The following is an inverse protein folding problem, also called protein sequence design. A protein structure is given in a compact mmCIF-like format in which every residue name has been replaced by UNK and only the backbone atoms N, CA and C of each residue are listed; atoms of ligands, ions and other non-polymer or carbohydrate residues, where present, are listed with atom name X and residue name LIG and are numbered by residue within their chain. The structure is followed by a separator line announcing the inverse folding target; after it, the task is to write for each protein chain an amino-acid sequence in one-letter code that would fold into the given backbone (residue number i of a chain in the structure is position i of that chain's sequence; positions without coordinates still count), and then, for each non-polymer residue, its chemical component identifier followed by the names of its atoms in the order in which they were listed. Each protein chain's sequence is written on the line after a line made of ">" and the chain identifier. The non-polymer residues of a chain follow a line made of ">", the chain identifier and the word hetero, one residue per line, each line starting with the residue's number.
data_IF_061165188935
#
_entry.id   IF_061165188935
#
_cell.length_a   1.000
_cell.length_b   1.000
_cell.length_c   1.000
_cell.angle_alpha   90.00
_cell.angle_beta   90.00
_cell.angle_gamma   90.00
#
_symmetry.space_group_name_H-M   'P 1'
#
loop_
_entity.id
_entity.type
_entity.pdbx_description
1 polymer ?
#
# COMPACT_ATOMS: atom_id res chain seq x y z
N UNK A 1 -17.55 1.28 1.63
CA UNK A 1 -16.70 0.49 0.66
C UNK A 1 -15.28 0.73 0.90
N UNK A 2 -14.46 2.00 0.33
CA UNK A 2 -13.00 2.00 0.50
C UNK A 2 -12.87 1.25 2.30
N UNK A 3 -12.99 1.40 3.17
CA UNK A 3 -12.57 1.14 4.58
C UNK A 3 -12.46 -0.51 4.50
N UNK A 4 -13.52 -0.82 3.95
CA UNK A 4 -13.67 -2.89 3.20
C UNK A 4 -13.07 -3.05 2.69
N UNK A 5 -12.32 -2.75 1.94
CA UNK A 5 -11.32 -2.80 0.75
C UNK A 5 -10.41 -3.16 1.35
N UNK A 6 -9.79 -2.01 2.51
CA UNK A 6 -8.78 -1.82 2.58
C UNK A 6 -8.32 -2.80 4.45
N UNK A 7 -9.43 -3.17 4.50
CA UNK A 7 -9.90 -3.69 6.01
C UNK A 7 -9.47 -5.89 5.17
N UNK A 8 -9.90 -5.84 3.90
CA UNK A 8 -9.92 -7.22 3.05
C UNK A 8 -8.41 -7.17 2.68
N UNK A 9 -7.92 -6.25 2.18
CA UNK A 9 -6.78 -6.17 1.57
C UNK A 9 -5.56 -7.08 2.71
N UNK A 10 -5.51 -5.95 3.88
CA UNK A 10 -4.75 -6.05 5.51
C UNK A 10 -4.70 -7.81 5.75
N UNK A 11 -6.51 -8.34 6.00
CA UNK A 11 -6.54 -9.65 6.89
C UNK A 11 -6.41 -10.73 5.84
N UNK A 12 -6.47 -10.37 4.51
CA UNK A 12 -6.13 -11.65 3.48
C UNK A 12 -5.12 -11.90 2.59
N UNK A 13 -4.38 -10.21 2.40
CA UNK A 13 -3.25 -10.14 1.55
C UNK A 13 -1.80 -9.64 2.36
N UNK A 14 -1.88 -8.52 3.34
CA UNK A 14 -1.08 -7.84 3.36
C UNK A 14 -0.02 -8.25 4.26
N UNK A 15 -0.30 -8.54 5.65
CA UNK A 15 -0.03 -9.75 6.67
C UNK A 15 1.08 -10.50 6.18
N UNK A 16 0.35 -11.93 5.14
CA UNK A 16 1.27 -12.32 4.49
C UNK A 16 2.14 -12.17 3.68
N UNK A 17 2.48 -11.09 2.85
CA UNK A 17 3.22 -10.27 2.44
C UNK A 17 4.28 -9.72 3.41
N UNK A 18 3.97 -9.30 4.43
CA UNK A 18 4.85 -9.04 5.48
C UNK A 18 6.00 -9.97 6.21
N UNK A 19 4.84 -10.99 6.52
CA UNK A 19 5.53 -12.27 6.91
C UNK A 19 6.47 -12.78 5.92
N UNK A 20 6.31 -13.15 4.64
CA UNK A 20 7.97 -13.24 3.69
C UNK A 20 8.57 -12.46 3.34
N UNK A 21 8.17 -11.02 3.64
CA UNK A 21 9.13 -10.08 4.14
C UNK A 21 10.16 -10.15 4.74
N UNK A 22 9.72 -10.27 6.23
CA UNK A 22 10.15 -10.39 7.29
C UNK A 22 10.96 -12.14 7.53
N UNK A 23 10.55 -13.20 6.79
CA UNK A 23 11.37 -14.50 6.79
C UNK A 23 12.74 -14.33 5.52
N UNK A 24 12.16 -13.53 4.38
CA UNK A 24 13.38 -13.15 3.27
C UNK A 24 14.60 -12.49 4.09
N UNK A 25 14.22 -11.22 4.69
CA UNK A 25 14.91 -10.14 5.22
C UNK A 25 16.52 -10.71 5.75
N UNK A 26 16.27 -11.67 6.94
CA UNK A 26 17.59 -11.85 7.56
C UNK A 26 18.31 -13.09 6.29
N UNK A 27 18.03 -13.80 5.66
CA UNK A 27 18.34 -14.74 4.47
C UNK A 27 19.57 -13.89 3.26
N UNK A 28 19.07 -12.44 3.20
CA UNK A 28 19.79 -11.73 2.34
C UNK A 28 20.91 -10.67 3.13
N UNK A 29 20.56 -10.49 4.48
CA UNK A 29 21.54 -9.67 5.00
C UNK A 29 22.94 -10.20 4.81
N UNK A 30 23.13 -11.34 4.46
CA UNK A 30 24.88 -11.48 4.86
C UNK A 30 25.52 -11.40 3.43
N UNK A 31 24.58 -10.75 2.59
CA UNK A 31 25.33 -9.82 1.24
C UNK A 31 24.76 -8.96 0.83
N UNK A 32 25.05 -7.82 1.48
CA UNK A 32 24.32 -6.45 1.66
C UNK A 32 24.42 -5.42 0.51
N UNK A 33 25.08 -6.00 -0.17
CA UNK A 33 25.23 -5.83 -2.08
C UNK A 33 24.47 -6.16 -3.17
N UNK A 34 23.75 -7.18 -2.48
CA UNK A 34 23.41 -8.06 -3.35
C UNK A 34 22.16 -7.54 -3.86
N UNK A 35 21.45 -7.46 -4.90
CA UNK A 35 20.42 -7.21 -6.19
C UNK A 35 19.26 -7.41 -5.44
N UNK A 36 19.59 -8.31 -4.51
CA UNK A 36 18.43 -9.16 -3.31
C UNK A 36 17.77 -8.90 -2.47
N UNK A 37 19.01 -8.38 -2.03
CA UNK A 37 19.16 -7.46 -0.62
C UNK A 37 18.66 -6.33 -0.89
N UNK A 38 18.95 -5.51 -1.94
CA UNK A 38 18.34 -4.29 -2.14
C UNK A 38 17.08 -3.83 -2.65
N UNK A 39 16.47 -4.62 -3.52
CA UNK A 39 15.25 -4.98 -4.28
C UNK A 39 13.98 -5.57 -2.77
N UNK A 40 14.35 -6.49 -1.90
CA UNK A 40 13.84 -6.78 -0.91
C UNK A 40 14.00 -5.68 0.77
N UNK A 41 14.87 -4.67 0.67
CA UNK A 41 14.85 -4.10 1.83
C UNK A 41 13.74 -2.25 1.27
N UNK A 42 13.99 -2.19 -0.23
CA UNK A 42 13.53 -1.07 -0.99
C UNK A 42 11.92 -1.76 -0.70
N UNK A 43 11.26 -2.94 -0.53
CA UNK A 43 10.08 -3.34 -0.61
C UNK A 43 9.49 -3.07 1.05
N UNK A 44 10.79 -3.61 1.80
CA UNK A 44 10.40 -3.65 3.21
C UNK A 44 10.16 -2.37 3.80
N UNK A 45 10.66 -1.21 3.49
CA UNK A 45 10.85 0.46 4.44
C UNK A 45 9.24 0.57 3.18
N UNK A 46 9.08 0.55 1.90
CA UNK A 46 7.90 0.72 1.04
C UNK A 46 6.42 0.20 1.48
N UNK A 47 6.63 -1.57 2.35
CA UNK A 47 5.62 -1.67 3.24
C UNK A 47 5.37 -1.11 4.31
N UNK A 48 6.34 -1.02 4.99
CA UNK A 48 6.01 0.22 6.20
C UNK A 48 5.12 1.81 6.01
N UNK A 49 5.76 2.37 4.90
CA UNK A 49 4.78 3.56 4.54
C UNK A 49 3.60 3.07 4.13
N UNK A 50 3.39 2.24 3.28
CA UNK A 50 1.72 1.66 3.15
C UNK A 50 1.13 1.20 3.69
N UNK A 51 1.85 0.22 4.90
CA UNK A 51 0.79 -0.01 5.57
C UNK A 51 0.33 0.80 6.55
N UNK A 52 1.33 2.26 7.22
CA UNK A 52 1.25 3.53 7.98
C UNK A 52 -0.12 4.24 6.80
N UNK A 53 0.22 5.05 5.82
CA UNK A 53 -1.06 5.21 4.96
C UNK A 53 -2.24 4.25 4.81
N UNK A 54 -2.12 3.58 4.91
CA UNK A 54 -3.94 2.32 4.91
C UNK A 54 -4.31 2.46 6.29
N UNK A 55 -3.54 2.65 7.34
CA UNK A 55 -4.30 2.84 8.64
C UNK A 55 -4.39 4.37 8.72
N UNK A 56 -3.71 5.33 8.27
CA UNK A 56 -4.36 6.61 8.75
C UNK A 56 -5.72 6.94 7.77
N UNK A 57 -5.83 6.17 6.15
CA UNK A 57 -7.33 6.44 5.77
C UNK A 57 -7.92 5.41 7.21
N UNK A 58 -8.07 4.51 6.97
CA UNK A 58 -8.77 3.90 7.92
C UNK A 58 -9.36 4.46 9.06
N UNK A 59 -7.87 4.75 9.97
CA UNK A 59 -8.65 6.45 11.55
C UNK A 59 -9.24 7.41 10.75
N UNK A 60 -9.04 8.04 9.88
CA UNK A 60 -9.77 8.60 9.24
C UNK A 60 -11.16 8.59 9.06
N UNK A 61 -11.48 7.47 8.52
CA UNK A 61 -12.93 7.14 8.13
C UNK A 61 -13.63 6.39 9.17
N UNK A 62 -12.97 5.69 10.68
CA UNK A 62 -13.69 5.31 11.63
C UNK A 62 -14.01 6.30 12.53
N UNK A 63 -13.11 7.38 12.38
CA UNK A 63 -13.74 8.46 13.37
C UNK A 63 -14.67 9.56 12.89
N UNK A 64 -14.83 9.28 11.54
CA UNK A 64 -15.53 10.19 10.67
C UNK A 64 -16.78 9.48 10.94
N UNK A 65 -16.94 8.45 10.68
CA UNK A 65 -18.51 7.41 10.98
C UNK A 65 -18.72 7.22 12.49
N UNK A 66 -17.73 7.32 13.35
CA UNK A 66 -18.26 7.69 14.80
C UNK A 66 -18.72 9.01 15.36
N UNK A 67 -18.32 9.81 14.41
CA UNK A 67 -18.63 11.54 14.78
C UNK A 67 -20.14 11.84 14.07
N UNK A 68 -20.57 10.87 12.96
CA UNK A 68 -22.24 10.97 12.68
C UNK A 68 -22.41 12.16 12.07
N UNK A 69 -21.60 13.47 12.02
CA UNK A 69 -21.92 14.69 11.59
C UNK A 69 -21.77 14.69 9.91
N UNK A 70 -22.30 13.78 9.49
CA UNK A 70 -22.49 13.82 7.66
C UNK A 70 -23.07 14.85 7.10
N UNK A 71 -23.62 15.51 7.77
CA UNK A 71 -24.57 17.05 6.84
C UNK A 71 -23.21 17.98 6.71
N UNK A 72 -22.52 18.23 7.95
CA UNK A 72 -20.98 19.29 7.72
C UNK A 72 -20.44 19.09 6.74
N UNK A 73 -20.43 20.11 5.33
CA UNK A 73 -20.16 20.06 3.97
C UNK A 73 -18.74 20.24 4.49
N UNK A 74 -18.04 21.15 5.58
CA UNK A 74 -16.69 21.36 5.73
C UNK A 74 -15.91 20.23 5.91
N UNK A 75 -16.64 19.49 7.00
CA UNK A 75 -16.05 18.13 7.56
C UNK A 75 -15.94 16.99 6.67
N UNK A 76 -16.64 16.70 5.65
CA UNK A 76 -16.84 15.80 4.72
C UNK A 76 -15.67 16.35 3.53
N UNK A 77 -15.31 17.61 3.30
CA UNK A 77 -14.47 18.18 2.59
C UNK A 77 -13.18 17.78 2.94
N UNK A 78 -13.34 18.24 4.49
CA UNK A 78 -11.30 17.85 4.98
C UNK A 78 -11.07 16.50 4.68
N UNK A 79 -12.31 15.56 5.40
CA UNK A 79 -12.24 14.22 5.51
C UNK A 79 -11.80 13.51 3.86
N UNK A 80 -12.78 14.19 2.47
CA UNK A 80 -11.92 14.01 1.39
C UNK A 80 -11.24 13.83 1.04
N UNK A 81 -10.70 14.96 1.29
CA UNK A 81 -9.11 15.46 1.18
C UNK A 81 -8.31 14.97 1.53
N UNK A 82 -7.84 14.64 3.15
CA UNK A 82 -7.30 13.73 3.85
C UNK A 82 -7.07 12.59 3.14
N UNK A 83 -8.43 11.92 2.58
CA UNK A 83 -8.24 10.51 2.29
C UNK A 83 -7.26 10.76 1.07
N UNK A 84 -7.95 11.98 -0.39
CA UNK A 84 -7.42 11.82 -1.30
C UNK A 84 -6.00 11.91 -1.57
N UNK A 85 -5.33 12.71 -0.23
CA UNK A 85 -3.88 12.51 -0.11
C UNK A 85 -2.97 11.84 0.37
N UNK A 86 -3.84 10.76 1.32
CA UNK A 86 -3.07 9.61 1.15
C UNK A 86 -2.90 8.76 0.17
N UNK A 87 -4.10 8.51 -1.07
CA UNK A 87 -4.24 8.09 -1.81
C UNK A 87 -2.74 8.14 -2.96
N UNK A 88 -3.23 9.64 -3.26
CA UNK A 88 -1.69 10.12 -3.77
C UNK A 88 -0.64 9.61 -3.47
N UNK A 89 -0.10 9.74 -2.05
CA UNK A 89 1.26 9.17 -1.35
C UNK A 89 1.18 7.43 -1.91
N UNK A 90 0.28 7.11 -1.85
CA UNK A 90 0.38 5.29 -1.90
C UNK A 90 0.29 5.11 -3.34
N UNK A 91 -0.30 5.77 -4.79
CA UNK A 91 0.22 5.97 -6.02
C UNK A 91 1.33 6.14 -6.46
N UNK A 92 1.91 6.82 -5.57
CA UNK A 92 3.35 7.17 -5.80
C UNK A 92 4.11 6.12 -5.24
N UNK A 93 4.10 5.17 -4.32
CA UNK A 93 4.85 4.47 -3.78
C UNK A 93 4.85 3.23 -4.59
N UNK A 94 3.57 3.15 -5.39
CA UNK A 94 3.20 1.76 -6.43
C UNK A 94 3.64 2.48 -7.51
N UNK A 95 4.42 3.44 -8.14
CA UNK A 95 4.97 3.58 -9.07
C UNK A 95 6.71 3.34 -8.51
N UNK A 96 7.28 4.40 -7.86
CA UNK A 96 8.31 3.74 -7.50
C UNK A 96 8.23 2.39 -6.84
N UNK A 97 7.82 1.56 -6.87
CA UNK A 97 8.05 0.03 -6.73
C UNK A 97 8.12 -0.75 -7.48
N UNK A 98 7.25 -0.06 -8.83
CA UNK A 98 6.80 -0.65 -10.34
C UNK A 98 8.80 -0.20 -11.00
N UNK A 99 8.96 1.22 -11.07
CA UNK A 99 10.29 1.36 -11.34
C UNK A 99 11.49 0.87 -10.75
N UNK A 100 11.61 -0.06 -9.36
CA UNK A 100 12.56 -0.44 -8.54
C UNK A 100 12.75 -2.13 -9.14
N UNK A 101 11.15 -2.14 -9.41
CA UNK A 101 11.18 -3.73 -10.32
C UNK A 101 12.00 -3.97 -11.67
N UNK A 102 11.46 -2.98 -12.13
CA UNK A 102 12.51 -2.64 -13.23
C UNK A 102 14.06 -2.82 -13.38
N UNK A 103 14.24 -1.67 -12.74
CA UNK A 103 15.71 -1.32 -12.65
C UNK A 103 16.28 -2.70 -12.11
N UNK A 104 15.95 -3.37 -11.13
CA UNK A 104 16.51 -4.85 -10.71
C UNK A 104 15.62 -5.39 -10.81
N UNK A 105 15.99 -6.22 -12.26
CA UNK A 105 15.05 -7.53 -12.88
C UNK A 105 16.00 -8.49 -12.64
N UNK A 106 15.16 -9.44 -11.50
CA UNK A 106 16.09 -10.89 -11.07
C UNK A 106 15.44 -11.97 -12.13
N UNK A 107 15.73 -12.84 -11.52
CA UNK A 107 15.60 -14.24 -12.46
C UNK A 107 14.19 -14.61 -12.03
N UNK A 108 13.09 -14.77 -12.91
CA UNK A 108 11.84 -15.69 -12.53
C UNK A 108 11.58 -16.56 -11.39
N UNK A 109 12.71 -17.21 -11.29
CA UNK A 109 13.05 -18.36 -10.30
C UNK A 109 13.15 -18.05 -8.81
N UNK A 110 13.82 -16.39 -8.63
CA UNK A 110 13.88 -15.99 -7.51
C UNK A 110 12.91 -15.99 -6.45
N UNK A 111 13.29 -16.02 -5.05
CA UNK A 111 11.59 -15.93 -4.77
C UNK A 111 11.63 -14.67 -4.02
N UNK A 112 12.75 -13.28 -3.84
CA UNK A 112 12.42 -12.33 -4.26
C UNK A 112 11.26 -11.69 -5.13
N UNK A 113 12.11 -12.14 -6.51
CA UNK A 113 11.32 -11.44 -8.01
C UNK A 113 10.11 -12.16 -7.43
N UNK A 114 9.58 -13.42 -6.96
CA UNK A 114 7.85 -13.60 -7.25
C UNK A 114 7.18 -12.92 -5.81
N UNK A 115 7.91 -12.64 -5.10
CA UNK A 115 7.10 -11.59 -3.98
C UNK A 115 7.09 -10.40 -4.07
N UNK A 116 8.03 -9.91 -5.05
CA UNK A 116 7.87 -8.33 -5.28
C UNK A 116 6.83 -8.25 -6.23
N UNK A 117 7.11 -9.50 -7.21
CA UNK A 117 5.49 -9.13 -8.19
C UNK A 117 4.56 -9.28 -7.70
N UNK A 118 3.92 -10.64 -7.20
CA UNK A 118 2.84 -10.63 -5.89
C UNK A 118 2.85 -9.02 -5.03
N UNK A 119 3.32 -8.80 -4.39
CA UNK A 119 3.33 -7.11 -3.86
C UNK A 119 2.56 -6.14 -4.59
N UNK A 120 3.23 -6.20 -5.72
CA UNK A 120 3.01 -5.24 -6.66
C UNK A 120 1.38 -5.23 -7.49
N UNK A 121 1.11 -6.80 -7.51
CA UNK A 121 -0.37 -7.00 -7.90
C UNK A 121 -1.31 -6.52 -7.16
N UNK A 122 -1.06 -7.13 -5.72
CA UNK A 122 -1.92 -6.95 -4.55
C UNK A 122 -2.38 -5.43 -4.67
N UNK A 123 -1.27 -5.01 -3.79
CA UNK A 123 -1.16 -3.24 -4.09
C UNK A 123 -1.83 -2.32 -5.33
N UNK A 124 -1.55 -2.97 -6.30
CA UNK A 124 -2.26 -2.09 -7.36
C UNK A 124 -3.82 -2.54 -7.95
N UNK A 125 -4.54 -3.49 -7.28
CA UNK A 125 -5.68 -4.09 -7.08
C UNK A 125 -5.87 -3.19 -5.88
N UNK A 126 -5.96 -3.39 -5.10
CA UNK A 126 -6.79 -2.41 -3.74
C UNK A 126 -6.33 -0.97 -3.83
N UNK A 127 -5.49 -0.53 -4.71
CA UNK A 127 -5.42 0.97 -5.39
C UNK A 127 -6.77 1.28 -6.44
N UNK A 128 -6.14 0.47 -7.07
CA UNK A 128 -7.61 0.61 -8.01
C UNK A 128 -8.71 0.90 -7.42
N UNK A 129 -9.58 -0.56 -7.07
CA UNK A 129 -10.69 -0.51 -6.19
C UNK A 129 -11.03 1.13 -5.20
N UNK A 130 -10.10 1.27 -4.33
CA UNK A 130 -9.87 2.82 -3.38
C UNK A 130 -9.96 3.87 -4.63
N UNK A 131 -9.00 3.79 -5.48
CA UNK A 131 -9.33 4.98 -6.51
C UNK A 131 -10.35 5.24 -7.50
N UNK A 132 -11.21 3.84 -7.99
CA UNK A 132 -12.44 3.61 -8.41
C UNK A 132 -13.69 4.27 -7.38
N UNK A 133 -13.58 4.28 -6.10
CA UNK A 133 -14.49 4.69 -5.14
C UNK A 133 -14.45 6.52 -5.17
N UNK A 134 -13.23 6.30 -4.64
CA UNK A 134 -12.33 8.42 -4.48
C UNK A 134 -12.86 8.48 -6.43
N UNK A 135 -12.86 8.36 -7.20
CA UNK A 135 -13.73 8.69 -8.33
C UNK A 135 -15.36 8.94 -8.33
N UNK A 136 -15.87 8.08 -7.97
CA UNK A 136 -17.51 8.07 -7.69
C UNK A 136 -17.89 9.44 -6.92
N UNK A 137 -16.68 10.57 -5.86
CA UNK A 137 -17.32 11.41 -5.41
C UNK A 137 -16.54 12.61 -5.87
N UNK A 138 -17.25 13.10 -6.54
CA UNK A 138 -17.30 15.03 -7.30
C UNK A 138 -15.57 15.43 -7.17
N UNK A 139 -15.15 15.90 -7.69
CA UNK A 139 -14.63 16.55 -7.46
C UNK A 139 -14.70 18.04 -7.55
N UNK A 140 -14.68 19.03 -6.72
CA UNK A 140 -15.07 20.66 -6.70
C UNK A 140 -14.21 21.13 -7.78
#
# INVERSE_FOLDING_TARGET
>A
AIMNDIVKYYDDEARALEDEIIRLLPIHDRDKESAEQEKLTFLFHSHQKITVSLNNILDILFVYIKVGSYSDEELNTYVIKRIRNNVVFLNNILYFLSLKNQEIELKSSSEVQKLYENYLLRLTTVLYDINRELAAIPRE
#
